data_IF_658042120854
#
_entry.id   IF_658042120854
#
_cell.length_a   1.000
_cell.length_b   1.000
_cell.length_c   1.000
_cell.angle_alpha   90.00
_cell.angle_beta   90.00
_cell.angle_gamma   90.00
#
_symmetry.space_group_name_H-M   'P 1'
#
loop_
_entity.id
_entity.type
_entity.pdbx_description
1 polymer ?
#
# COMPACT_ATOMS: atom_id res chain seq x y z
N UNK A 1 -4.77 -3.14 3.05
CA UNK A 1 -5.03 -3.31 4.46
C UNK A 1 -4.25 -4.44 5.71
N UNK A 2 -3.56 -5.48 5.12
CA UNK A 2 -2.51 -5.83 6.21
C UNK A 2 -1.42 -5.33 6.45
N UNK A 3 -0.57 -4.97 5.98
CA UNK A 3 0.45 -3.69 6.16
C UNK A 3 -0.05 -2.24 7.20
N UNK A 4 -0.96 -2.13 6.96
CA UNK A 4 -1.74 -0.88 7.58
C UNK A 4 -1.93 -1.45 9.23
N UNK A 5 -2.38 -2.73 9.27
CA UNK A 5 -2.78 -2.83 10.50
C UNK A 5 -2.07 -3.44 11.36
N UNK A 6 -0.85 -3.61 11.17
CA UNK A 6 0.29 -4.64 11.55
C UNK A 6 1.85 -3.80 11.39
N UNK A 7 1.70 -3.33 10.41
CA UNK A 7 3.33 -2.52 10.60
C UNK A 7 4.10 -2.86 9.37
N UNK A 8 3.68 -4.07 8.60
CA UNK A 8 4.60 -5.20 7.77
C UNK A 8 4.02 -5.78 7.09
N UNK A 9 3.80 -6.05 5.91
CA UNK A 9 3.24 -6.82 4.77
C UNK A 9 2.96 -8.46 5.21
N UNK A 10 2.13 -9.30 4.00
CA UNK A 10 1.98 -10.14 5.00
C UNK A 10 2.94 -11.18 4.32
N UNK A 11 3.54 -11.37 3.29
CA UNK A 11 4.19 -11.90 2.96
C UNK A 11 5.83 -10.82 2.75
N UNK A 12 6.53 -11.38 4.03
CA UNK A 12 8.35 -10.65 3.73
C UNK A 12 8.81 -11.43 4.59
N UNK A 13 10.10 -11.79 3.63
CA UNK A 13 11.15 -12.19 3.66
C UNK A 13 12.75 -11.93 3.47
N UNK A 14 13.67 -11.67 3.73
CA UNK A 14 15.07 -11.50 3.59
C UNK A 14 15.64 -11.38 1.80
N UNK A 15 15.02 -12.35 1.28
CA UNK A 15 15.80 -12.40 -0.41
C UNK A 15 13.84 -12.56 -0.71
N UNK A 16 13.89 -12.22 -2.65
CA UNK A 16 12.65 -11.99 -3.15
C UNK A 16 11.83 -13.03 -3.57
N UNK A 17 13.20 -14.33 -3.44
CA UNK A 17 12.69 -15.48 -3.53
C UNK A 17 11.49 -16.22 -2.70
N UNK A 18 12.30 -16.15 -1.74
CA UNK A 18 11.13 -16.38 -0.46
C UNK A 18 10.28 -16.08 -0.49
N UNK A 19 9.84 -14.58 -0.58
CA UNK A 19 8.63 -13.77 -0.54
C UNK A 19 7.88 -14.44 -1.83
N UNK A 20 8.04 -14.75 -2.89
CA UNK A 20 7.83 -15.54 -4.17
C UNK A 20 7.24 -16.72 -3.69
N UNK A 21 7.80 -18.13 -3.12
CA UNK A 21 7.45 -19.04 -2.65
C UNK A 21 6.26 -18.47 -1.73
N UNK A 22 6.34 -17.59 -0.82
CA UNK A 22 5.40 -17.67 0.42
C UNK A 22 4.24 -17.08 -0.54
N UNK A 23 4.25 -15.96 -1.16
CA UNK A 23 3.02 -15.41 -2.23
C UNK A 23 2.72 -16.53 -3.10
N UNK A 24 3.05 -17.52 -3.60
CA UNK A 24 2.31 -18.65 -4.30
C UNK A 24 1.74 -19.95 -3.20
N UNK A 25 2.32 -20.01 -1.77
CA UNK A 25 1.80 -20.61 -1.29
C UNK A 25 1.01 -19.79 -0.33
N UNK A 26 0.11 -18.89 -0.39
CA UNK A 26 -0.51 -17.55 0.34
C UNK A 26 -1.33 -18.56 1.82
N UNK A 27 -2.23 -19.76 0.99
CA UNK A 27 -3.14 -20.69 1.92
C UNK A 27 -2.40 -21.08 3.64
N UNK A 28 -1.51 -21.13 2.74
CA UNK A 28 -0.05 -21.82 4.36
C UNK A 28 0.84 -20.81 5.27
N UNK A 29 0.76 -20.23 4.38
CA UNK A 29 1.58 -18.55 4.51
C UNK A 29 1.00 -17.09 4.80
N UNK A 30 -0.41 -16.90 5.10
CA UNK A 30 -0.86 -16.14 5.50
C UNK A 30 -1.44 -16.06 6.70
N UNK A 31 -0.59 -15.30 7.75
CA UNK A 31 -0.36 -16.39 9.17
C UNK A 31 -0.83 -14.48 9.62
N UNK A 32 -1.78 -14.82 10.85
CA UNK A 32 -2.59 -13.50 11.67
C UNK A 32 -1.89 -13.68 12.93
N UNK A 33 -1.06 -12.54 13.35
CA UNK A 33 -0.80 -12.79 15.07
C UNK A 33 -2.41 -12.58 15.89
N UNK A 34 -1.58 -13.45 17.35
CA UNK A 34 -2.99 -13.45 17.88
C UNK A 34 -2.82 -11.90 18.62
N UNK A 35 -2.42 -11.12 18.51
CA UNK A 35 -2.55 -9.68 19.53
C UNK A 35 -3.59 -8.45 19.39
N UNK A 36 -3.69 -8.34 17.47
CA UNK A 36 -4.56 -7.67 17.25
C UNK A 36 -5.84 -8.24 17.12
N UNK A 37 -7.07 -7.11 17.53
CA UNK A 37 -8.46 -7.37 16.61
C UNK A 37 -8.84 -7.39 15.32
N UNK A 38 -8.46 -8.76 14.67
CA UNK A 38 -8.28 -8.78 13.12
C UNK A 38 -10.10 -8.97 12.55
N UNK A 39 -11.24 -9.13 14.12
CA UNK A 39 -12.01 -9.53 13.62
C UNK A 39 -13.05 -9.15 12.34
N UNK A 40 -13.15 -7.92 11.71
CA UNK A 40 -13.56 -7.77 10.38
C UNK A 40 -12.75 -7.77 9.58
N UNK A 41 -11.61 -7.14 9.69
CA UNK A 41 -10.16 -6.99 8.78
C UNK A 41 -9.60 -8.48 8.14
N UNK A 42 -9.98 -9.03 9.31
CA UNK A 42 -9.47 -10.73 8.82
C UNK A 42 -9.91 -11.46 7.03
N UNK A 43 -11.67 -11.17 7.51
CA UNK A 43 -12.62 -12.03 6.37
C UNK A 43 -12.27 -11.05 5.02
N UNK A 44 -12.25 -9.75 5.61
CA UNK A 44 -12.27 -9.06 3.87
C UNK A 44 -10.45 -9.37 3.46
N UNK A 45 -9.14 -9.81 4.11
CA UNK A 45 -7.77 -10.15 3.99
C UNK A 45 -7.86 -11.10 3.33
N UNK A 46 -8.48 -12.12 3.91
CA UNK A 46 -8.78 -13.75 3.10
C UNK A 46 -9.31 -13.51 1.87
N UNK A 47 -10.48 -12.62 1.96
CA UNK A 47 -11.01 -12.57 0.14
C UNK A 47 -10.37 -12.39 -0.88
N UNK A 48 -9.49 -10.83 -0.42
CA UNK A 48 -8.38 -10.58 -1.11
C UNK A 48 -7.11 -11.57 -1.46
N UNK A 49 -6.61 -11.98 -0.66
CA UNK A 49 -5.73 -12.85 -0.63
C UNK A 49 -6.22 -14.35 -0.53
N UNK A 50 -6.55 -14.80 -1.99
CA UNK A 50 -7.15 -15.81 -2.20
C UNK A 50 -6.84 -16.22 -4.01
N UNK A 51 -7.45 -17.38 -4.51
CA UNK A 51 -6.93 -17.75 -5.98
C UNK A 51 -7.82 -16.95 -6.47
N UNK A 52 -6.99 -16.18 -7.76
CA UNK A 52 -8.02 -15.21 -8.87
C UNK A 52 -8.59 -15.13 -9.14
N UNK A 53 -9.72 -16.36 -9.48
CA UNK A 53 -11.08 -16.54 -9.74
C UNK A 53 -11.90 -16.39 -8.73
N UNK A 54 -11.91 -16.43 -7.37
CA UNK A 54 -12.50 -15.87 -6.16
C UNK A 54 -12.27 -14.46 -5.61
N UNK A 55 -11.42 -14.20 -5.68
CA UNK A 55 -10.95 -12.94 -5.38
C UNK A 55 -12.03 -11.94 -5.36
N UNK A 56 -12.40 -11.23 -4.54
CA UNK A 56 -13.52 -10.02 -4.42
C UNK A 56 -13.16 -8.89 -5.83
N UNK A 57 -14.17 -9.33 -6.25
CA UNK A 57 -14.04 -8.61 -7.87
C UNK A 57 -13.87 -9.49 -9.01
N UNK A 58 -13.75 -10.69 -9.11
CA UNK A 58 -13.30 -11.57 -10.38
C UNK A 58 -14.42 -11.60 -11.42
N UNK A 59 -15.79 -11.86 -10.45
CA UNK A 59 -17.25 -12.10 -11.53
C UNK A 59 -18.01 -11.15 -12.28
N UNK A 60 -17.97 -10.16 -11.82
CA UNK A 60 -18.74 -8.94 -12.26
C UNK A 60 -18.31 -7.33 -11.46
N UNK A 61 -17.93 -6.56 -12.33
CA UNK A 61 -17.40 -4.94 -11.89
C UNK A 61 -18.43 -4.62 -10.77
N UNK A 62 -19.17 -5.69 -9.77
CA UNK A 62 -19.53 -4.95 -8.32
C UNK A 62 -18.33 -4.61 -7.27
N UNK A 63 -18.74 -2.91 -7.25
CA UNK A 63 -18.05 -1.97 -6.67
C UNK A 63 -17.97 -2.81 -5.12
N UNK A 64 -16.82 -2.82 -4.61
CA UNK A 64 -15.99 -2.51 -3.02
C UNK A 64 -17.54 -1.59 -2.62
N UNK A 65 -18.97 -2.04 -2.48
CA UNK A 65 -19.16 -1.08 -1.55
C UNK A 65 -19.02 -1.23 -0.40
N UNK A 66 -18.45 -0.53 0.48
CA UNK A 66 -17.47 -0.65 2.13
C UNK A 66 -18.23 -1.11 2.82
N UNK A 67 -19.56 -1.25 2.81
CA UNK A 67 -20.49 -1.77 3.90
C UNK A 67 -20.07 -2.05 5.34
N UNK A 68 -18.69 -2.48 5.08
CA UNK A 68 -17.67 -2.87 6.45
C UNK A 68 -16.56 -2.08 6.79
N UNK A 69 -16.36 -1.52 6.22
CA UNK A 69 -15.15 0.12 5.80
C UNK A 69 -16.10 1.37 6.27
N UNK A 70 -17.22 1.79 6.07
CA UNK A 70 -18.23 3.13 5.82
C UNK A 70 -17.88 3.82 7.61
N UNK A 71 -16.55 4.78 7.48
CA UNK A 71 -16.16 5.06 8.22
C UNK A 71 -16.03 6.69 7.33
N UNK A 72 -15.88 6.51 5.73
CA UNK A 72 -15.11 7.85 4.95
C UNK A 72 -15.82 8.67 4.53
N UNK A 73 -17.06 9.48 5.16
CA UNK A 73 -17.53 10.28 4.51
C UNK A 73 -18.09 11.49 5.42
N UNK A 74 -17.86 11.26 7.17
CA UNK A 74 -17.75 12.25 8.07
C UNK A 74 -17.06 12.32 9.45
N UNK A 75 -16.88 11.03 9.30
CA UNK A 75 -15.44 10.92 10.78
C UNK A 75 -14.30 11.23 10.10
N UNK A 76 -13.53 12.35 11.17
CA UNK A 76 -12.06 12.18 11.39
C UNK A 76 -11.78 11.37 11.55
N UNK A 77 -11.08 10.36 10.29
CA UNK A 77 -10.48 9.38 9.75
C UNK A 77 -8.71 9.85 11.03
N UNK A 78 -8.67 8.16 10.74
CA UNK A 78 -7.43 7.89 12.07
C UNK A 78 -6.48 8.39 11.28
N UNK A 79 -5.85 9.77 10.42
CA UNK A 79 -5.06 10.22 10.62
C UNK A 79 -4.14 10.37 11.12
N UNK A 80 -2.71 10.29 10.67
CA UNK A 80 -1.59 11.19 11.73
C UNK A 80 -1.76 12.33 11.77
N UNK A 81 -1.72 13.22 12.69
CA UNK A 81 -2.25 14.86 12.32
C UNK A 81 -1.07 15.10 11.57
N UNK A 82 -1.37 15.75 10.42
CA UNK A 82 -0.71 16.61 9.62
C UNK A 82 -0.49 17.74 9.86
N UNK A 83 0.08 18.51 10.71
CA UNK A 83 0.09 19.81 10.59
C UNK A 83 0.44 20.58 9.27
N UNK A 84 -0.15 21.66 8.64
CA UNK A 84 0.12 22.06 7.13
C UNK A 84 0.70 23.80 7.52
N UNK A 85 1.26 24.52 7.02
CA UNK A 85 1.27 25.61 7.78
C UNK A 85 1.54 26.73 6.08
N UNK A 86 0.91 26.16 4.88
CA UNK A 86 0.80 27.02 3.78
C UNK A 86 1.01 25.43 3.13
N UNK A 87 0.71 26.43 1.76
CA UNK A 87 0.55 25.83 0.20
C UNK A 87 2.04 24.96 -0.25
N UNK A 88 3.09 25.56 0.62
CA UNK A 88 4.42 25.02 -0.17
C UNK A 88 4.76 24.48 1.56
N UNK A 89 4.58 24.24 2.00
CA UNK A 89 4.97 22.76 3.52
C UNK A 89 5.19 21.92 3.08
N UNK A 90 6.62 21.29 3.24
CA UNK A 90 6.73 19.96 2.71
C UNK A 90 7.23 19.00 4.17
N UNK A 91 6.89 19.28 5.47
CA UNK A 91 7.04 18.81 6.40
C UNK A 91 6.58 17.53 6.97
N UNK A 92 5.88 16.69 6.27
CA UNK A 92 5.40 15.90 6.40
C UNK A 92 5.76 14.94 5.61
N UNK A 93 6.65 15.12 4.76
CA UNK A 93 7.64 14.75 3.26
C UNK A 93 8.99 14.45 3.82
N UNK A 94 9.89 13.62 3.36
CA UNK A 94 10.89 13.21 3.63
C UNK A 94 11.83 14.30 2.86
N UNK A 95 12.90 14.65 3.64
CA UNK A 95 14.50 15.68 2.74
C UNK A 95 15.24 14.68 2.06
N UNK A 96 14.98 15.22 0.39
CA UNK A 96 15.83 14.53 -0.26
C UNK A 96 16.50 15.73 -1.16
N UNK A 97 18.11 14.92 -1.15
CA UNK A 97 19.74 16.00 -1.39
C UNK A 97 19.03 16.49 -2.94
N UNK A 98 19.41 17.84 -3.22
CA UNK A 98 19.40 18.25 -4.83
C UNK A 98 20.53 17.02 -5.28
N UNK A 99 19.34 16.56 -6.31
CA UNK A 99 20.14 15.36 -7.84
C UNK A 99 20.27 16.23 -8.69
N UNK A 100 20.78 15.97 -9.77
CA UNK A 100 21.25 16.56 -10.89
C UNK A 100 20.26 16.02 -11.89
N UNK A 101 18.70 16.79 -12.29
CA UNK A 101 18.08 16.35 -12.76
C UNK A 101 18.02 16.08 -14.33
N UNK A 102 19.26 16.38 -14.53
CA UNK A 102 19.89 15.95 -15.78
C UNK A 102 19.30 14.63 -16.42
N UNK A 103 18.30 14.63 -17.32
CA UNK A 103 17.90 13.81 -18.54
C UNK A 103 18.70 12.86 -19.26
N UNK A 104 19.58 11.52 -18.93
CA UNK A 104 20.17 10.86 -20.02
C UNK A 104 19.85 10.91 -21.34
N UNK A 105 20.65 11.90 -22.07
CA UNK A 105 20.44 11.85 -23.67
C UNK A 105 20.24 13.14 -23.97
N UNK A 106 19.93 14.58 -23.43
CA UNK A 106 20.11 15.85 -23.53
C UNK A 106 21.62 16.77 -23.82
N UNK A 107 21.89 16.27 -25.23
CA UNK A 107 22.84 16.73 -26.15
C UNK A 107 23.46 18.03 -25.23
N UNK A 108 24.18 18.68 -25.30
CA UNK A 108 24.21 20.42 -25.41
C UNK A 108 23.95 20.96 -26.44
N UNK A 109 22.74 21.74 -26.48
CA UNK A 109 22.58 22.93 -27.58
C UNK A 109 23.89 24.21 -27.25
N UNK A 110 25.27 23.84 -27.68
CA UNK A 110 25.57 25.06 -28.00
C UNK A 110 25.66 26.47 -28.67
N UNK A 111 25.03 27.54 -28.38
CA UNK A 111 24.65 28.34 -29.38
C UNK A 111 25.76 28.55 -30.17
N UNK A 112 25.75 28.52 -31.24
CA UNK A 112 26.27 28.57 -33.02
C UNK A 112 26.60 30.08 -32.92
N UNK A 113 28.25 30.09 -32.84
CA UNK A 113 28.47 31.95 -32.49
C UNK A 113 28.16 32.73 -34.07
#
# INVERSE_FOLDING_TARGET
MYEMLIGFPPFCSEGPQETYKKIMNWRETLVFPLKYPFREARGAIERFCCEAEKRLEASTGGEIKGEEWTGTHSGKGRLLSCSCEGIGDTSNFDEFPDTDLRIPGQGRNEPKR
#
